data_IF_040819916430
#
_entry.id   IF_040819916430
#
_cell.length_a   1.000
_cell.length_b   1.000
_cell.length_c   1.000
_cell.angle_alpha   90.00
_cell.angle_beta   90.00
_cell.angle_gamma   90.00
#
_symmetry.space_group_name_H-M   'P 1'
#
loop_
_entity.id
_entity.type
_entity.pdbx_description
1 polymer ?
#
# COMPACT_ATOMS: atom_id res chain seq x y z
N UNK A 1 -2.72 6.05 -15.57
CA UNK A 1 -1.69 5.28 -15.02
C UNK A 1 -1.66 5.90 -13.65
N UNK A 2 -0.65 4.53 -12.85
CA UNK A 2 -0.85 5.19 -11.13
C UNK A 2 0.61 4.09 -11.02
N UNK A 3 1.39 4.73 -10.18
CA UNK A 3 2.74 3.96 -9.43
C UNK A 3 3.99 4.64 -10.19
N UNK A 4 3.70 5.14 -11.41
CA UNK A 4 4.33 6.06 -12.00
C UNK A 4 4.49 7.50 -12.79
N UNK A 5 5.30 8.30 -13.33
CA UNK A 5 5.42 9.16 -13.93
C UNK A 5 5.16 9.21 -15.14
N UNK A 6 5.16 8.39 -16.04
CA UNK A 6 5.75 7.90 -17.44
C UNK A 6 5.08 6.51 -17.57
N UNK A 7 4.61 6.06 -18.97
CA UNK A 7 3.97 4.43 -18.92
C UNK A 7 5.33 3.42 -19.51
N UNK A 8 6.11 4.45 -19.42
CA UNK A 8 7.43 3.56 -19.73
C UNK A 8 8.74 3.17 -19.05
N UNK A 9 7.81 3.73 -17.74
CA UNK A 9 9.06 3.55 -16.32
C UNK A 9 8.78 1.88 -15.62
N UNK A 10 9.76 1.65 -15.73
CA UNK A 10 9.95 -0.11 -15.06
C UNK A 10 10.54 0.37 -13.59
N UNK A 11 11.73 1.27 -12.87
CA UNK A 11 12.15 1.45 -11.95
C UNK A 11 11.07 1.86 -10.75
N UNK A 12 11.32 1.15 -9.65
CA UNK A 12 10.53 1.12 -8.36
C UNK A 12 10.36 2.30 -8.26
N UNK A 13 9.16 2.52 -7.11
CA UNK A 13 9.10 4.26 -6.60
C UNK A 13 9.87 5.63 -7.65
N UNK A 14 9.29 5.14 -8.89
CA UNK A 14 9.74 6.48 -9.96
C UNK A 14 11.29 6.76 -9.70
N UNK A 15 11.91 5.33 -9.23
CA UNK A 15 13.68 5.95 -9.25
C UNK A 15 13.66 6.61 -8.07
N UNK A 16 13.02 6.61 -6.81
CA UNK A 16 13.03 7.43 -5.71
C UNK A 16 13.39 6.01 -4.65
N UNK A 17 14.78 6.61 -3.73
CA UNK A 17 14.63 5.88 -1.87
C UNK A 17 13.78 5.50 -1.54
N UNK A 18 13.17 6.38 -1.29
CA UNK A 18 11.77 5.91 -0.41
C UNK A 18 10.32 6.61 -1.21
N UNK A 19 9.53 5.65 -0.82
CA UNK A 19 8.27 5.62 -1.65
C UNK A 19 7.74 6.93 -1.48
N UNK A 20 6.76 7.01 -2.37
CA UNK A 20 5.45 8.08 -2.10
C UNK A 20 4.19 7.89 -2.43
N UNK A 21 3.61 8.95 -2.19
CA UNK A 21 1.57 8.87 -2.16
C UNK A 21 1.07 8.05 -3.48
N UNK A 22 2.07 8.51 -4.59
CA UNK A 22 1.58 8.14 -5.67
C UNK A 22 2.54 7.26 -6.64
N UNK A 23 3.47 6.75 -5.90
CA UNK A 23 4.31 5.54 -6.17
C UNK A 23 4.49 4.39 -6.01
N UNK A 24 4.63 3.20 -6.56
CA UNK A 24 4.66 2.03 -6.23
C UNK A 24 5.86 1.34 -6.63
N UNK A 25 6.02 -0.23 -5.88
CA UNK A 25 7.11 -1.03 -6.09
C UNK A 25 6.73 -2.90 -5.83
N UNK A 26 6.40 -3.04 -6.82
CA UNK A 26 5.93 -4.46 -7.11
C UNK A 26 4.59 -5.26 -6.46
N UNK A 27 3.60 -4.13 -6.86
CA UNK A 27 2.17 -4.38 -6.52
C UNK A 27 1.57 -5.63 -6.96
N UNK A 28 0.85 -6.48 -6.11
CA UNK A 28 0.33 -7.60 -6.14
C UNK A 28 -1.03 -7.99 -6.51
N UNK A 29 -1.48 -6.93 -5.87
CA UNK A 29 -2.81 -7.67 -6.33
C UNK A 29 -3.65 -5.89 -6.04
N UNK A 30 -5.17 -5.61 -6.70
CA UNK A 30 -5.95 -4.35 -6.17
C UNK A 30 -7.04 -4.89 -6.61
N UNK A 31 -8.25 -3.87 -5.54
CA UNK A 31 -9.47 -3.94 -5.70
C UNK A 31 -10.49 -2.51 -5.61
N UNK A 32 -11.54 -2.82 -5.62
CA UNK A 32 -12.32 -1.52 -6.19
C UNK A 32 -14.05 -1.91 -5.55
N UNK A 33 -14.41 -1.23 -4.98
CA UNK A 33 -15.84 -0.75 -4.53
C UNK A 33 -16.62 -0.25 -5.66
N UNK A 34 -15.54 0.41 -6.66
CA UNK A 34 -16.29 1.22 -7.52
C UNK A 34 -16.09 2.42 -7.56
N UNK A 35 -15.78 3.21 -6.00
CA UNK A 35 -16.27 4.36 -5.43
C UNK A 35 -14.84 4.54 -5.23
N UNK A 36 -13.80 3.58 -4.61
CA UNK A 36 -12.89 3.82 -3.88
C UNK A 36 -11.81 2.55 -4.38
N UNK A 37 -10.18 2.84 -4.39
CA UNK A 37 -9.18 1.89 -4.89
C UNK A 37 -8.27 1.61 -4.03
N UNK A 38 -8.22 0.22 -3.85
CA UNK A 38 -6.65 -0.59 -2.84
C UNK A 38 -5.66 -0.96 -3.89
N UNK A 39 -4.76 -0.60 -3.37
CA UNK A 39 -3.56 -1.50 -4.19
C UNK A 39 -2.73 -2.16 -2.95
N UNK A 40 -2.36 -3.13 -2.97
CA UNK A 40 -1.46 -3.96 -2.09
C UNK A 40 -0.06 -4.06 -2.66
N UNK A 41 0.52 -2.99 -2.47
CA UNK A 41 2.04 -2.29 -2.38
C UNK A 41 3.12 -3.60 -2.35
N UNK A 42 3.29 -4.36 -2.21
CA UNK A 42 3.99 -5.52 -1.75
C UNK A 42 5.42 -4.93 -1.13
N UNK A 43 6.08 -4.88 -2.29
CA UNK A 43 7.29 -4.90 -1.99
C UNK A 43 8.00 -3.38 -1.04
N UNK A 44 7.36 -2.30 -1.05
CA UNK A 44 6.89 -1.42 -0.24
C UNK A 44 6.37 -1.73 1.71
N UNK A 45 5.63 -3.00 1.88
CA UNK A 45 4.96 -3.15 3.09
C UNK A 45 3.50 -2.67 3.03
N UNK A 46 3.00 -2.22 2.22
CA UNK A 46 1.78 -1.16 2.51
C UNK A 46 0.61 -1.42 1.66
N UNK A 47 -0.23 -1.40 1.80
CA UNK A 47 -1.38 -0.96 1.48
C UNK A 47 -1.94 0.45 1.29
N UNK A 48 -1.82 1.32 -0.21
CA UNK A 48 -2.51 2.02 -0.81
C UNK A 48 -4.28 2.32 -0.27
N UNK A 49 -4.40 3.37 -0.72
CA UNK A 49 -5.97 3.28 -0.44
C UNK A 49 -5.89 4.98 -1.57
N UNK A 50 -7.24 4.68 -2.58
CA UNK A 50 -7.46 6.15 -2.82
C UNK A 50 -9.17 6.24 -2.77
N UNK A 51 -9.57 7.25 -1.81
CA UNK A 51 -10.71 7.15 -1.74
C UNK A 51 -12.03 7.72 -2.44
N UNK A 52 -11.42 8.17 -3.40
CA UNK A 52 -12.03 8.41 -4.59
C UNK A 52 -11.48 7.83 -5.42
N UNK A 53 -12.17 7.05 -6.73
CA UNK A 53 -11.44 6.41 -7.92
C UNK A 53 -10.84 7.33 -8.63
N UNK A 54 -9.59 7.20 -9.05
CA UNK A 54 -8.48 8.25 -9.23
C UNK A 54 -8.71 8.19 -10.94
N UNK A 55 -8.97 9.56 -11.10
CA UNK A 55 -9.32 10.37 -12.82
C UNK A 55 -8.44 11.17 -13.20
N UNK A 56 -6.79 10.55 -12.78
CA UNK A 56 -5.73 11.13 -13.77
C UNK A 56 -4.38 10.41 -13.06
N UNK A 57 -3.82 10.45 -14.24
CA UNK A 57 -2.27 9.57 -13.83
C UNK A 57 -0.96 10.20 -12.81
N UNK A 58 -0.65 9.52 -12.23
CA UNK A 58 0.14 9.59 -11.34
C UNK A 58 -0.67 10.43 -9.89
N UNK A 59 -2.00 9.74 -9.42
CA UNK A 59 -2.46 10.67 -8.40
C UNK A 59 -2.23 10.03 -7.31
N UNK A 60 -2.26 10.77 -5.92
CA UNK A 60 -1.80 10.11 -5.05
C UNK A 60 -2.61 9.97 -4.14
N UNK A 61 -2.51 8.67 -3.49
CA UNK A 61 -3.10 7.90 -2.39
C UNK A 61 -3.38 8.57 -1.61
N UNK A 62 -4.90 8.35 -0.72
CA UNK A 62 -5.26 9.39 0.16
C UNK A 62 -5.06 9.13 1.58
N UNK A 63 -4.47 7.57 1.44
CA UNK A 63 -4.60 6.42 3.27
C UNK A 63 -3.27 5.72 2.88
N UNK A 64 -2.50 5.34 3.51
CA UNK A 64 -1.41 4.44 3.61
C UNK A 64 -1.68 3.95 4.35
N UNK A 65 -2.08 2.26 4.70
CA UNK A 65 -1.71 0.90 5.71
C UNK A 65 -0.77 0.30 5.89
N UNK A 66 -0.28 -0.07 6.63
CA UNK A 66 1.31 -0.62 7.41
C UNK A 66 2.30 0.28 7.65
N UNK A 67 2.29 1.65 7.67
CA UNK A 67 3.18 2.81 7.94
C UNK A 67 2.55 4.13 9.03
N UNK A 68 3.37 4.57 9.48
CA UNK A 68 3.13 6.51 9.84
C UNK A 68 3.29 6.95 8.90
N UNK A 69 3.31 6.85 7.61
CA UNK A 69 3.50 7.46 6.55
C UNK A 69 3.91 6.90 5.07
N UNK A 70 3.71 7.79 4.32
CA UNK A 70 3.90 7.38 2.89
C UNK A 70 5.39 7.09 2.63
N UNK A 71 6.25 7.53 3.56
CA UNK A 71 8.10 7.59 2.99
C UNK A 71 8.76 6.31 3.41
N UNK A 72 7.75 5.51 4.05
CA UNK A 72 8.19 4.24 4.87
C UNK A 72 8.14 2.87 3.81
N UNK A 73 9.30 2.03 3.76
CA UNK A 73 9.16 0.65 3.03
C UNK A 73 9.82 -0.76 4.16
N UNK A 74 10.24 -0.14 5.13
CA UNK A 74 10.76 -0.88 5.90
C UNK A 74 9.61 -2.08 7.06
N UNK A 75 9.39 -3.37 6.78
CA UNK A 75 8.11 -3.81 7.07
C UNK A 75 8.38 -3.77 8.74
N UNK A 76 7.06 -3.59 9.27
CA UNK A 76 6.84 -3.62 10.98
C UNK A 76 7.62 -2.05 11.36
N UNK A 77 8.06 -1.20 9.77
CA UNK A 77 8.23 0.08 10.99
C UNK A 77 7.15 1.02 11.18
N UNK A 78 6.91 0.84 12.82
CA UNK A 78 5.72 1.67 13.18
C UNK A 78 5.89 3.09 13.68
N UNK A 79 7.69 3.32 13.85
CA UNK A 79 8.29 4.41 14.73
C UNK A 79 8.82 5.43 12.81
N UNK A 80 8.67 4.78 12.12
CA UNK A 80 9.25 4.87 11.02
C UNK A 80 10.53 5.37 11.08
N UNK A 81 11.56 4.98 11.39
CA UNK A 81 12.71 5.24 11.56
C UNK A 81 13.71 4.62 10.37
N UNK A 82 13.53 3.30 10.03
CA UNK A 82 13.73 2.18 8.86
C UNK A 82 14.11 1.03 9.88
N UNK A 83 13.56 1.05 11.14
CA UNK A 83 14.12 -0.44 12.30
C UNK A 83 12.71 -0.86 12.21
N UNK A 84 13.03 -2.44 11.48
CA UNK A 84 11.75 -2.96 12.62
C UNK A 84 11.45 -3.19 13.43
N UNK A 85 10.23 -2.61 14.31
CA UNK A 85 9.82 -2.84 15.29
C UNK A 85 8.83 -4.48 15.93
N UNK A 86 8.58 -4.95 14.43
CA UNK A 86 7.71 -6.26 14.93
C UNK A 86 6.46 -6.40 14.72
N UNK A 87 5.41 -7.26 14.56
CA UNK A 87 4.16 -7.38 13.96
C UNK A 87 3.46 -6.61 14.93
N UNK A 88 2.43 -5.60 14.07
CA UNK A 88 1.51 -4.96 14.94
C UNK A 88 0.03 -5.49 14.38
N UNK A 89 -1.05 -4.92 14.82
CA UNK A 89 -2.72 -4.97 14.29
C UNK A 89 -2.45 -3.79 12.72
N UNK A 90 -0.94 -3.20 12.98
CA UNK A 90 -1.59 -1.64 11.96
C UNK A 90 -0.05 -2.06 10.79
N UNK A 91 0.44 -2.78 10.80
CA UNK A 91 2.15 -3.51 10.30
C UNK A 91 2.06 -4.47 9.46
N UNK A 92 2.37 -4.16 7.96
CA UNK A 92 2.78 -5.74 7.23
C UNK A 92 3.62 -5.74 7.20
N UNK A 93 3.80 -7.13 6.58
CA UNK A 93 4.99 -7.87 5.93
C UNK A 93 4.89 -8.72 4.54
N UNK A 94 5.05 -7.64 3.50
CA UNK A 94 4.35 -8.41 1.79
C UNK A 94 3.25 -8.55 2.26
N UNK A 95 2.02 -7.53 2.22
CA UNK A 95 1.00 -7.86 1.88
C UNK A 95 0.70 -8.19 0.46
N UNK A 96 -0.15 -9.62 0.47
CA UNK A 96 -0.28 -9.72 -1.05
C UNK A 96 -2.06 -9.21 -1.53
N UNK A 97 -2.77 -10.02 -0.85
CA UNK A 97 -3.82 -9.61 -1.87
C UNK A 97 -4.98 -8.65 -0.53
N UNK A 98 -5.72 -7.94 -1.34
CA UNK A 98 -6.79 -6.80 -0.72
C UNK A 98 -8.06 -7.15 -0.99
N UNK A 99 -8.90 -7.14 0.17
CA UNK A 99 -10.89 -7.36 -0.58
C UNK A 99 -11.44 -6.40 0.22
N UNK A 100 -12.13 -5.46 -0.61
CA UNK A 100 -12.92 -4.46 -0.46
C UNK A 100 -14.84 -5.29 -0.02
N UNK A 101 -15.05 -5.08 1.03
CA UNK A 101 -16.33 -5.80 1.25
C UNK A 101 -17.26 -4.30 1.97
N UNK A 102 -18.60 -4.60 1.99
CA UNK A 102 -19.44 -3.53 2.21
C UNK A 102 -18.81 -2.38 3.89
N UNK A 103 -18.26 -3.53 4.50
CA UNK A 103 -18.21 -3.70 5.81
C UNK A 103 -16.96 -2.87 6.55
N UNK A 104 -15.57 -3.66 5.47
CA UNK A 104 -14.39 -3.59 5.75
C UNK A 104 -13.08 -4.07 4.16
N UNK A 105 -12.01 -3.85 4.90
CA UNK A 105 -10.69 -4.28 4.06
C UNK A 105 -9.71 -5.07 4.55
N UNK A 106 -9.93 -5.79 3.95
CA UNK A 106 -9.01 -7.71 4.00
C UNK A 106 -7.90 -7.31 3.47
N UNK A 107 -6.98 -7.93 4.76
CA UNK A 107 -5.41 -7.49 4.12
C UNK A 107 -4.52 -9.07 4.00
N UNK A 108 -4.38 -9.65 2.90
CA UNK A 108 -3.07 -10.78 3.09
C UNK A 108 -1.94 -10.43 3.62
N UNK A 109 -1.58 -10.58 4.92
CA UNK A 109 -0.62 -9.97 5.64
C UNK A 109 0.68 -11.34 5.42
N UNK A 110 1.05 -11.67 4.48
CA UNK A 110 1.24 -13.08 4.03
C UNK A 110 2.70 -13.75 4.29
N UNK A 111 3.87 -12.61 5.06
CA UNK A 111 4.75 -13.23 5.71
C UNK A 111 4.40 -13.74 7.35
N UNK A 112 3.56 -12.58 7.89
CA UNK A 112 3.28 -12.91 9.37
C UNK A 112 2.09 -14.09 9.20
N UNK A 113 1.72 -14.89 8.28
CA UNK A 113 0.69 -15.91 8.26
C UNK A 113 -0.77 -15.32 8.77
N UNK A 114 -1.55 -14.25 8.28
CA UNK A 114 -2.36 -13.77 9.04
C UNK A 114 -3.33 -12.87 8.01
N UNK A 115 -4.92 -12.74 8.58
CA UNK A 115 -5.34 -11.50 7.42
C UNK A 115 -5.77 -10.92 8.39
N UNK A 116 -5.43 -9.74 8.16
CA UNK A 116 -5.84 -8.22 9.05
C UNK A 116 -7.16 -7.20 8.41
N UNK A 117 -7.93 -7.45 9.54
CA UNK A 117 -9.68 -6.78 8.82
C UNK A 117 -9.22 -5.34 9.65
N UNK A 118 -9.97 -4.27 8.49
CA UNK A 118 -9.93 -2.96 8.42
C UNK A 118 -11.49 -2.57 8.70
N UNK A 119 -12.38 -2.15 9.83
CA UNK A 119 -13.40 -2.10 9.67
C UNK A 119 -13.70 -0.47 8.98
N UNK A 120 -14.76 -0.20 8.63
CA UNK A 120 -15.06 1.42 8.17
C UNK A 120 -15.77 1.75 9.07
#
# INVERSE_FOLDING_TARGET
>A
MLGHSDITATTPNDNNVLPKAQTLFGPQDIDSDGTSLVVADTANNRVLVWKTFPDRDFQPADIVLGHPGFEQRVPNDQAGDGTSDGPTAKTFDRPLKVLLTPDALLVSDSFHNRVLVFRR
#
